data_IF_054957933583
#
_entry.id   IF_054957933583
#
_cell.length_a   1.000
_cell.length_b   1.000
_cell.length_c   1.000
_cell.angle_alpha   90.00
_cell.angle_beta   90.00
_cell.angle_gamma   90.00
#
_symmetry.space_group_name_H-M   'P 1'
#
loop_
_entity.id
_entity.type
_entity.pdbx_description
1 polymer ?
#
# COMPACT_ATOMS: atom_id res chain seq x y z
N UNK A 1 -1.64 19.70 20.82
CA UNK A 1 -0.91 20.58 20.07
C UNK A 1 0.02 19.49 19.27
N UNK A 2 -0.47 19.02 17.91
CA UNK A 2 0.37 18.13 17.17
C UNK A 2 1.61 18.84 16.92
N UNK A 3 2.69 17.85 17.00
CA UNK A 3 3.89 18.23 17.12
C UNK A 3 4.17 18.94 15.27
N UNK A 4 5.20 19.99 15.29
CA UNK A 4 5.20 20.63 13.87
C UNK A 4 6.00 19.52 12.78
N UNK A 5 4.99 19.99 11.35
CA UNK A 5 5.70 18.67 10.40
C UNK A 5 6.82 19.88 9.89
N UNK A 6 8.26 18.74 9.84
CA UNK A 6 9.34 19.34 9.48
C UNK A 6 9.53 19.57 8.37
N UNK A 7 10.33 20.53 8.00
CA UNK A 7 10.44 21.28 6.71
C UNK A 7 11.83 20.49 5.76
N UNK A 8 12.25 19.77 6.96
CA UNK A 8 13.68 18.84 6.28
C UNK A 8 13.71 17.37 7.31
N UNK A 9 14.93 16.65 6.06
CA UNK A 9 15.22 15.23 6.98
C UNK A 9 15.56 15.39 7.99
N UNK A 10 15.85 14.45 8.63
CA UNK A 10 16.53 14.05 9.83
C UNK A 10 18.30 13.83 8.72
N UNK A 11 19.59 14.92 9.14
CA UNK A 11 20.32 14.31 9.38
C UNK A 11 20.75 13.35 8.93
N UNK A 12 21.81 12.98 7.77
CA UNK A 12 22.11 11.29 7.59
C UNK A 12 21.19 10.60 6.77
N UNK A 13 19.28 10.56 7.17
CA UNK A 13 18.58 9.74 6.51
C UNK A 13 18.51 9.17 5.16
N UNK A 14 18.82 10.34 4.26
CA UNK A 14 18.73 10.43 3.08
C UNK A 14 19.41 9.77 2.13
N UNK A 15 21.02 9.63 3.02
CA UNK A 15 22.14 8.78 2.54
C UNK A 15 21.87 7.46 2.71
N UNK A 16 21.36 7.26 4.29
CA UNK A 16 21.26 5.97 4.71
C UNK A 16 20.08 5.56 4.10
N UNK A 17 19.17 5.96 3.54
CA UNK A 17 18.05 5.04 2.42
C UNK A 17 18.87 4.91 1.45
N UNK A 18 18.85 6.08 0.91
CA UNK A 18 19.53 6.19 -0.61
C UNK A 18 20.45 4.69 -0.78
N UNK A 19 22.20 4.57 0.53
CA UNK A 19 22.56 3.46 0.78
C UNK A 19 22.18 2.22 0.72
N UNK A 20 21.09 1.93 1.39
CA UNK A 20 20.14 0.93 1.61
C UNK A 20 19.35 0.74 0.36
N UNK A 21 18.61 1.01 -0.82
CA UNK A 21 18.33 1.12 -1.75
C UNK A 21 18.90 0.60 -3.05
N UNK A 22 20.19 1.12 -3.01
CA UNK A 22 21.24 0.71 -3.75
C UNK A 22 21.54 -0.47 -3.59
N UNK A 23 21.56 -1.05 -2.29
CA UNK A 23 22.07 -2.89 -2.34
C UNK A 23 20.87 -3.32 -2.13
N UNK A 24 19.57 -3.38 -2.48
CA UNK A 24 18.43 -3.65 -2.42
C UNK A 24 17.90 -4.06 -1.48
N UNK A 25 17.81 -3.48 -0.27
CA UNK A 25 17.42 -3.82 1.12
C UNK A 25 16.67 -2.78 1.74
N UNK A 26 16.17 -2.45 0.76
CA UNK A 26 14.70 -1.41 0.96
C UNK A 26 13.48 -1.88 0.10
N UNK A 27 12.38 -2.52 1.25
CA UNK A 27 10.69 -2.44 0.43
C UNK A 27 10.01 -1.35 0.87
N UNK A 28 9.77 -0.73 0.00
CA UNK A 28 8.88 0.56 0.07
C UNK A 28 7.33 -0.24 0.05
N UNK A 29 6.59 0.54 0.52
CA UNK A 29 5.32 -0.12 1.26
C UNK A 29 4.33 1.09 1.59
N UNK A 30 3.45 1.42 0.17
CA UNK A 30 2.67 2.38 -0.37
C UNK A 30 1.45 2.06 0.44
N UNK A 31 0.87 3.80 0.98
CA UNK A 31 -0.65 3.72 1.11
C UNK A 31 -1.47 4.68 0.09
N UNK A 32 -2.69 4.57 0.22
CA UNK A 32 -3.53 5.56 -0.55
C UNK A 32 -2.76 6.87 -0.30
N UNK A 33 -2.31 7.76 0.55
CA UNK A 33 -1.02 8.90 0.80
C UNK A 33 -0.64 9.13 -0.45
N UNK A 34 0.28 7.96 -0.82
CA UNK A 34 0.86 8.39 -2.41
C UNK A 34 0.31 8.81 -3.37
N UNK A 35 -0.84 8.36 -3.72
CA UNK A 35 -1.51 9.11 -4.85
C UNK A 35 -1.80 10.18 -4.57
N UNK A 36 -2.17 11.00 -2.93
CA UNK A 36 -2.32 11.96 -2.95
C UNK A 36 -0.91 12.91 -3.12
N UNK A 37 -0.23 12.52 -3.46
CA UNK A 37 1.63 13.31 -3.04
C UNK A 37 1.79 14.51 -4.15
N UNK A 38 0.99 14.41 -5.08
CA UNK A 38 1.11 15.65 -5.97
C UNK A 38 0.15 16.69 -6.03
N UNK A 39 -1.11 16.27 -5.51
CA UNK A 39 -2.63 16.56 -5.17
C UNK A 39 -2.69 17.97 -4.89
N UNK A 40 -3.08 19.08 -5.50
CA UNK A 40 -3.12 20.30 -5.19
C UNK A 40 -3.86 20.37 -3.44
N UNK A 41 -3.49 21.40 -2.36
CA UNK A 41 -4.07 21.37 -0.60
C UNK A 41 -5.17 21.51 -0.95
N UNK A 42 -5.60 22.38 -1.64
CA UNK A 42 -7.18 22.99 -1.68
C UNK A 42 -7.70 21.82 -2.71
N UNK A 43 -7.34 20.71 -3.38
CA UNK A 43 -8.21 20.82 -3.65
C UNK A 43 -9.27 19.56 -3.49
N UNK A 44 -10.70 19.48 -3.93
CA UNK A 44 -11.69 19.19 -3.31
C UNK A 44 -11.77 17.83 -3.79
N UNK A 45 -11.82 16.47 -4.01
CA UNK A 45 -12.43 15.56 -4.41
C UNK A 45 -13.83 15.11 -4.81
N UNK A 46 -14.14 14.87 -5.96
CA UNK A 46 -15.22 14.36 -6.57
C UNK A 46 -15.65 13.17 -7.37
N UNK A 47 -16.86 12.55 -7.65
CA UNK A 47 -16.61 11.01 -8.26
C UNK A 47 -16.37 11.53 -10.08
N UNK A 48 -17.17 12.93 -10.58
CA UNK A 48 -16.75 13.09 -11.95
C UNK A 48 -15.71 13.56 -11.89
N UNK A 49 -14.85 13.73 -11.11
CA UNK A 49 -13.45 14.46 -11.39
C UNK A 49 -12.45 13.19 -11.39
N UNK A 50 -11.46 12.69 -12.19
CA UNK A 50 -11.13 11.69 -12.85
C UNK A 50 -9.34 12.53 -12.43
N UNK A 51 -8.77 13.40 -12.33
CA UNK A 51 -7.28 13.82 -12.23
C UNK A 51 -6.70 13.35 -11.08
N UNK A 52 -7.41 13.18 -10.24
CA UNK A 52 -6.73 12.38 -8.44
C UNK A 52 -7.56 11.64 -8.18
N UNK A 53 -7.48 10.38 -7.45
CA UNK A 53 -7.83 9.38 -6.43
C UNK A 53 -7.87 10.43 -4.85
N UNK A 54 -9.57 9.63 -4.98
CA UNK A 54 -9.83 10.14 -3.71
C UNK A 54 -9.01 9.70 -2.01
N UNK A 55 -8.96 10.82 -1.08
CA UNK A 55 -8.30 10.17 0.19
C UNK A 55 -9.03 9.17 0.89
N UNK A 56 -8.76 8.19 1.48
CA UNK A 56 -9.81 7.18 2.44
C UNK A 56 -11.19 7.77 2.92
N UNK A 57 -10.79 9.14 3.20
CA UNK A 57 -12.16 10.19 4.26
C UNK A 57 -13.15 10.30 2.22
N UNK A 58 -12.56 10.64 1.85
CA UNK A 58 -13.51 11.63 0.54
C UNK A 58 -14.09 9.73 -0.16
N UNK A 59 -13.44 8.60 -0.28
CA UNK A 59 -13.82 7.87 -1.00
C UNK A 59 -15.11 6.75 0.17
N UNK A 60 -14.74 6.91 1.40
CA UNK A 60 -15.91 6.85 2.66
C UNK A 60 -17.46 7.66 2.41
N UNK A 61 -16.93 8.66 2.18
CA UNK A 61 -17.91 9.80 2.30
C UNK A 61 -18.83 9.86 0.88
N UNK A 62 -17.93 9.40 -0.44
CA UNK A 62 -18.98 9.27 -1.60
C UNK A 62 -19.41 7.87 -1.50
N UNK A 63 -18.83 6.43 -0.77
CA UNK A 63 -19.85 5.35 -0.54
C UNK A 63 -20.90 5.23 0.56
N UNK A 64 -20.77 6.31 1.45
CA UNK A 64 -21.86 6.89 2.23
C UNK A 64 -23.23 7.18 1.29
N UNK A 65 -22.70 8.52 1.08
CA UNK A 65 -23.45 9.37 -0.14
C UNK A 65 -24.06 7.88 -1.27
N UNK A 66 -23.39 7.34 -1.98
CA UNK A 66 -23.78 6.24 -2.77
C UNK A 66 -24.94 5.28 -2.32
N UNK A 67 -24.50 4.53 -1.30
CA UNK A 67 -25.50 3.68 -0.56
C UNK A 67 -26.74 4.12 0.66
N UNK A 68 -26.88 5.41 0.80
CA UNK A 68 -27.35 6.25 1.70
C UNK A 68 -27.60 5.75 2.94
N UNK A 69 -26.22 5.47 3.15
CA UNK A 69 -25.53 4.95 4.34
C UNK A 69 -26.38 6.01 5.73
N UNK A 70 -27.02 5.48 6.85
CA UNK A 70 -28.13 6.36 7.62
C UNK A 70 -27.18 7.21 8.69
N UNK A 71 -28.32 8.30 8.58
CA UNK A 71 -27.43 9.13 9.58
C UNK A 71 -26.98 9.29 10.79
N UNK A 72 -27.61 8.21 11.67
CA UNK A 72 -27.56 7.26 12.83
C UNK A 72 -26.26 6.85 13.48
N UNK A 73 -25.91 6.30 11.62
CA UNK A 73 -24.32 5.57 12.17
C UNK A 73 -23.60 6.60 11.91
N UNK A 74 -23.72 7.44 11.28
CA UNK A 74 -22.36 8.73 11.19
C UNK A 74 -22.84 9.14 12.06
N UNK A 75 -23.44 9.63 13.18
CA UNK A 75 -23.50 10.48 14.86
C UNK A 75 -24.59 10.25 15.27
N UNK A 76 -24.01 9.99 16.59
CA UNK A 76 -24.56 9.27 17.79
C UNK A 76 -26.10 10.11 18.05
N UNK A 77 -27.17 9.91 17.86
CA UNK A 77 -27.94 11.04 18.87
C UNK A 77 -28.71 10.55 19.91
N UNK A 78 -28.15 10.00 20.52
CA UNK A 78 -27.91 10.05 21.89
C UNK A 78 -27.50 11.08 23.14
N UNK A 79 -27.82 11.62 24.05
CA UNK A 79 -27.44 12.00 25.44
C UNK A 79 -25.98 11.58 25.00
N UNK A 80 -25.11 13.02 25.27
CA UNK A 80 -23.52 12.76 25.09
C UNK A 80 -22.88 11.39 26.22
N UNK A 81 -23.83 11.29 27.52
CA UNK A 81 -23.15 10.81 28.03
C UNK A 81 -23.74 9.32 28.21
N UNK A 82 -25.06 8.83 27.16
CA UNK A 82 -25.25 7.31 26.67
C UNK A 82 -24.79 7.24 25.52
N UNK A 83 -23.90 8.30 24.46
CA UNK A 83 -23.24 7.77 23.39
C UNK A 83 -22.17 7.10 23.57
N UNK A 84 -22.07 5.91 23.48
CA UNK A 84 -21.14 4.84 23.59
C UNK A 84 -20.07 5.32 22.19
N UNK A 85 -19.95 6.24 21.57
CA UNK A 85 -19.33 6.61 19.81
C UNK A 85 -20.01 8.13 19.87
N UNK A 86 -19.78 9.25 20.65
CA UNK A 86 -20.17 10.21 20.48
C UNK A 86 -19.55 10.91 19.31
N UNK A 87 -18.22 10.81 18.71
CA UNK A 87 -17.29 11.15 17.42
C UNK A 87 -17.52 9.59 16.80
N UNK A 88 -18.45 8.87 16.05
CA UNK A 88 -18.17 8.07 15.10
C UNK A 88 -17.62 8.44 13.35
N UNK A 89 -16.03 8.78 13.70
CA UNK A 89 -15.53 9.36 12.43
C UNK A 89 -16.09 8.26 11.28
N UNK A 90 -16.40 9.16 10.10
CA UNK A 90 -16.68 8.06 8.93
C UNK A 90 -15.65 6.70 8.67
N UNK A 91 -15.87 5.65 9.04
CA UNK A 91 -15.05 4.80 8.81
C UNK A 91 -15.25 4.06 7.31
N UNK A 92 -14.39 4.06 6.43
CA UNK A 92 -14.38 3.37 5.53
C UNK A 92 -14.74 1.83 5.34
N UNK A 93 -14.40 0.96 6.22
CA UNK A 93 -14.31 -0.48 6.53
C UNK A 93 -16.02 -0.68 6.57
N UNK A 94 -16.37 0.27 7.64
CA UNK A 94 -17.87 0.29 8.02
C UNK A 94 -18.74 0.67 7.21
N UNK A 95 -18.28 1.54 6.13
CA UNK A 95 -19.26 2.13 4.86
C UNK A 95 -19.33 1.03 3.69
N UNK A 96 -17.96 0.65 3.54
CA UNK A 96 -18.35 -0.10 2.38
C UNK A 96 -18.73 -2.16 3.02
N UNK A 97 -18.78 -2.12 4.37
CA UNK A 97 -19.16 -3.66 5.26
C UNK A 97 -21.11 -3.09 4.85
N UNK A 98 -21.18 -1.76 5.04
CA UNK A 98 -23.00 -1.75 5.00
C UNK A 98 -23.21 -1.52 3.31
N UNK A 99 -22.79 -1.37 2.46
CA UNK A 99 -23.25 -1.59 1.02
C UNK A 99 -23.11 -2.52 0.53
N UNK A 100 -21.98 -3.78 1.00
CA UNK A 100 -22.05 -5.34 1.08
C UNK A 100 -23.31 -5.73 1.28
N UNK A 101 -23.44 -5.45 2.42
CA UNK A 101 -24.56 -5.91 3.13
C UNK A 101 -26.06 -5.56 2.35
N UNK A 102 -26.16 -4.50 1.91
CA UNK A 102 -27.49 -3.93 1.71
C UNK A 102 -27.92 -3.45 0.04
N UNK A 103 -26.64 -3.51 -0.29
CA UNK A 103 -26.85 -3.95 -2.02
C UNK A 103 -25.71 -5.02 -2.54
N UNK A 104 -25.33 -5.91 -2.25
CA UNK A 104 -23.95 -6.88 -2.61
C UNK A 104 -22.90 -6.61 -3.05
N UNK A 105 -21.94 -7.65 -2.85
CA UNK A 105 -20.40 -7.34 -2.71
C UNK A 105 -20.16 -6.79 -4.54
N UNK A 106 -21.14 -7.19 -5.54
CA UNK A 106 -21.34 -6.79 -6.74
C UNK A 106 -21.36 -5.53 -6.85
N UNK A 107 -22.06 -4.59 -6.30
CA UNK A 107 -22.53 -2.96 -6.47
C UNK A 107 -21.23 -2.04 -5.89
N UNK A 108 -20.27 -2.78 -4.40
CA UNK A 108 -19.42 -2.60 -4.39
C UNK A 108 -18.33 -2.51 -4.97
N UNK A 109 -17.98 -3.55 -5.73
CA UNK A 109 -17.17 -3.72 -6.29
C UNK A 109 -17.14 -2.62 -8.00
N UNK A 110 -18.43 -2.78 -8.45
CA UNK A 110 -18.96 -1.57 -9.59
C UNK A 110 -18.48 -0.02 -9.02
N UNK A 111 -18.54 -0.02 -7.85
CA UNK A 111 -18.37 1.77 -7.43
C UNK A 111 -16.67 1.86 -7.08
N UNK A 112 -16.39 0.98 -6.96
CA UNK A 112 -14.76 0.42 -6.34
C UNK A 112 -14.44 1.12 -8.12
N UNK A 113 -14.39 -0.02 -8.74
CA UNK A 113 -13.90 0.08 -10.07
C UNK A 113 -14.50 1.33 -11.38
N UNK A 114 -15.26 1.84 -10.75
CA UNK A 114 -15.42 2.96 -11.65
C UNK A 114 -14.61 4.24 -10.98
N UNK A 115 -14.24 3.92 -9.53
CA UNK A 115 -13.43 5.45 -8.99
C UNK A 115 -11.89 4.85 -9.65
N UNK A 116 -11.37 3.59 -9.47
CA UNK A 116 -10.23 3.41 -9.87
C UNK A 116 -9.45 2.73 -10.90
N UNK A 117 -10.49 2.33 -11.59
CA UNK A 117 -10.22 2.01 -13.34
C UNK A 117 -9.90 3.19 -14.20
N UNK A 118 -10.40 4.02 -13.52
CA UNK A 118 -9.76 5.34 -14.37
C UNK A 118 -8.39 6.11 -13.83
N UNK A 119 -7.03 5.85 -14.21
CA UNK A 119 -5.71 6.27 -13.62
C UNK A 119 -5.72 7.75 -13.81
N UNK A 120 -5.39 8.27 -13.11
CA UNK A 120 -4.63 9.96 -12.54
C UNK A 120 -3.15 9.15 -13.02
N UNK A 121 -2.52 10.70 -13.35
CA UNK A 121 -0.98 10.05 -13.43
C UNK A 121 -0.62 10.18 -12.45
N UNK A 122 0.87 9.70 -12.58
CA UNK A 122 1.83 8.75 -11.51
C UNK A 122 1.96 9.78 -10.74
N UNK A 123 2.25 9.66 -9.07
CA UNK A 123 2.64 11.18 -8.48
C UNK A 123 4.52 10.73 -8.62
N UNK A 124 5.23 11.63 -8.04
CA UNK A 124 6.33 11.48 -7.98
C UNK A 124 7.39 10.66 -7.16
N UNK A 125 6.25 9.72 -6.10
CA UNK A 125 6.69 8.59 -5.58
C UNK A 125 6.89 7.28 -6.24
N UNK A 126 5.88 7.70 -7.63
CA UNK A 126 5.42 6.23 -8.61
C UNK A 126 6.70 6.20 -9.19
N UNK A 127 7.26 7.94 -9.37
CA UNK A 127 8.64 7.71 -10.68
C UNK A 127 9.63 7.82 -10.14
N UNK A 128 9.71 8.13 -8.42
CA UNK A 128 11.24 7.86 -7.75
C UNK A 128 11.64 6.62 -7.80
N UNK A 129 10.45 5.54 -7.27
CA UNK A 129 10.56 4.38 -7.26
C UNK A 129 11.34 3.55 -8.49
N UNK A 130 10.33 3.68 -9.73
CA UNK A 130 10.59 3.72 -10.88
C UNK A 130 12.12 3.90 -11.40
N UNK A 131 12.37 5.03 -11.19
CA UNK A 131 13.85 5.51 -11.78
C UNK A 131 15.15 5.33 -10.89
N UNK A 132 14.49 4.29 -9.76
CA UNK A 132 15.65 4.00 -8.88
C UNK A 132 16.58 3.35 -10.12
N UNK A 133 17.99 3.65 -9.45
CA UNK A 133 19.32 2.75 -9.99
C UNK A 133 18.97 0.85 -9.57
N UNK A 134 19.40 0.16 -10.52
CA UNK A 134 19.42 -1.48 -10.27
C UNK A 134 20.30 -1.43 -9.16
N UNK A 135 20.05 -2.33 -8.32
CA UNK A 135 20.49 -2.73 -6.62
C UNK A 135 22.05 -3.58 -7.40
N UNK A 136 23.32 -2.87 -6.28
CA UNK A 136 24.41 -3.81 -6.63
C UNK A 136 23.96 -5.18 -6.12
N UNK A 137 24.24 -6.05 -7.02
CA UNK A 137 24.61 -7.44 -6.92
C UNK A 137 24.90 -8.23 -5.89
N UNK A 138 24.64 -8.87 -4.64
CA UNK A 138 25.15 -9.53 -3.81
C UNK A 138 24.29 -11.00 -3.85
N UNK A 139 25.39 -11.92 -4.29
CA UNK A 139 25.65 -13.28 -4.59
C UNK A 139 24.90 -13.62 -3.46
N UNK A 140 25.47 -13.77 -1.94
CA UNK A 140 24.89 -14.45 -0.87
C UNK A 140 23.12 -13.72 -0.54
N UNK A 141 22.40 -13.06 -1.36
CA UNK A 141 20.77 -12.37 -1.28
C UNK A 141 20.50 -12.03 -2.78
N UNK A 142 20.25 -13.06 -3.70
CA UNK A 142 19.48 -13.11 -4.59
C UNK A 142 18.57 -12.22 -4.41
N UNK A 143 17.34 -12.12 -3.33
CA UNK A 143 16.27 -11.59 -3.42
C UNK A 143 16.31 -10.21 -3.58
N UNK A 144 17.05 -9.67 -3.21
CA UNK A 144 18.03 -8.04 -3.39
C UNK A 144 18.26 -7.61 -4.16
N UNK A 145 18.33 -8.16 -6.36
CA UNK A 145 18.78 -8.05 -7.11
C UNK A 145 17.52 -6.84 -7.92
N UNK A 146 16.21 -7.52 -7.37
CA UNK A 146 15.31 -6.07 -8.14
C UNK A 146 14.57 -5.61 -6.81
N UNK A 147 13.40 -4.42 -7.29
CA UNK A 147 13.24 -3.90 -6.15
C UNK A 147 11.31 -4.74 -6.14
N UNK A 148 11.04 -4.52 -4.49
CA UNK A 148 9.75 -5.30 -4.32
C UNK A 148 8.78 -3.91 -3.76
N UNK A 149 8.11 -3.53 -4.38
CA UNK A 149 7.32 -2.46 -3.84
C UNK A 149 5.94 -3.57 -3.24
N UNK A 150 5.31 -2.94 -2.11
CA UNK A 150 4.02 -3.79 -1.42
C UNK A 150 3.14 -2.32 -1.45
N UNK A 151 2.15 -2.62 -2.02
CA UNK A 151 0.64 -1.50 -1.97
C UNK A 151 -0.54 -2.29 -1.45
N UNK A 152 -1.34 -1.34 -0.79
CA UNK A 152 -2.63 -1.11 -0.39
C UNK A 152 -3.56 -0.63 -1.12
N UNK A 153 -2.88 -0.02 -2.37
CA UNK A 153 -3.88 0.72 -3.10
C UNK A 153 -4.30 -0.34 -4.84
N UNK A 154 -5.67 -0.31 -5.09
CA UNK A 154 -6.76 -1.00 -6.20
C UNK A 154 -5.55 -0.35 -7.33
N UNK A 155 -5.04 0.86 -7.68
CA UNK A 155 -5.03 0.87 -8.99
C UNK A 155 -3.85 0.23 -9.74
N UNK A 156 -3.20 0.66 -10.50
CA UNK A 156 -2.13 0.17 -11.20
C UNK A 156 -1.29 0.92 -11.69
N UNK A 157 -1.49 2.17 -10.98
CA UNK A 157 -0.13 3.30 -11.21
C UNK A 157 1.15 3.16 -11.50
N UNK A 158 1.46 2.42 -9.76
CA UNK A 158 2.75 1.58 -9.36
C UNK A 158 3.30 0.33 -10.92
N UNK A 159 2.64 -0.13 -11.26
CA UNK A 159 2.57 -1.57 -12.22
C UNK A 159 2.92 -0.60 -13.68
N UNK A 160 2.11 0.50 -13.90
CA UNK A 160 2.52 1.21 -15.24
C UNK A 160 3.55 2.10 -15.54
N UNK A 161 4.29 2.50 -13.70
CA UNK A 161 5.27 3.70 -14.07
C UNK A 161 6.31 2.47 -14.35
N UNK A 162 6.91 1.41 -14.32
CA UNK A 162 8.01 0.74 -14.67
C UNK A 162 8.17 1.14 -16.01
N UNK A 163 9.00 1.64 -16.73
CA UNK A 163 9.56 1.72 -18.34
C UNK A 163 9.69 -0.11 -18.45
N UNK A 164 9.66 -0.02 -20.04
CA UNK A 164 9.94 -0.99 -20.66
C UNK A 164 11.99 -1.31 -20.90
N UNK A 165 12.54 -2.11 -20.45
CA UNK A 165 11.78 -3.26 -20.68
C UNK A 165 11.63 -3.84 -19.52
N UNK A 166 12.01 -3.10 -18.16
CA UNK A 166 11.80 -3.38 -16.77
C UNK A 166 10.35 -3.21 -16.30
N UNK A 167 9.15 -3.76 -16.81
CA UNK A 167 7.97 -4.08 -16.64
C UNK A 167 7.79 -4.97 -15.01
N UNK A 168 6.93 -4.59 -14.33
CA UNK A 168 7.42 -5.38 -13.59
C UNK A 168 6.37 -7.00 -13.07
N UNK A 169 6.68 -8.17 -12.51
CA UNK A 169 5.38 -8.96 -12.15
C UNK A 169 4.39 -8.40 -10.86
N UNK A 170 3.61 -8.86 -11.01
CA UNK A 170 2.48 -8.01 -10.15
C UNK A 170 1.91 -9.31 -9.15
N UNK A 171 1.87 -9.38 -7.90
CA UNK A 171 1.49 -10.42 -7.40
C UNK A 171 0.58 -9.81 -6.42
N UNK A 172 -0.95 -10.36 -6.44
CA UNK A 172 -2.48 -9.59 -5.94
C UNK A 172 -3.28 -10.58 -5.69
N UNK A 173 -3.34 -9.85 -4.05
CA UNK A 173 -4.45 -11.05 -3.52
C UNK A 173 -5.87 -11.22 -4.03
N UNK A 174 -6.59 -11.96 -4.01
CA UNK A 174 -7.89 -12.63 -4.33
C UNK A 174 -8.75 -12.57 -3.24
N UNK A 175 -9.57 -11.65 -2.76
CA UNK A 175 -10.18 -11.61 -1.64
C UNK A 175 -11.71 -13.25 -1.84
N UNK A 176 -11.96 -14.00 -3.17
CA UNK A 176 -12.92 -14.70 -3.52
C UNK A 176 -12.83 -15.67 -2.46
N UNK A 177 -13.67 -16.21 -1.61
CA UNK A 177 -13.61 -17.09 -1.24
C UNK A 177 -13.59 -19.12 -1.71
N UNK A 178 -14.38 -18.73 -2.63
CA UNK A 178 -14.14 -19.97 -3.61
C UNK A 178 -12.63 -20.25 -4.12
N UNK A 179 -12.00 -19.62 -3.90
CA UNK A 179 -10.66 -19.46 -4.74
C UNK A 179 -9.44 -19.95 -3.12
N UNK A 180 -9.96 -20.46 -2.27
CA UNK A 180 -9.24 -21.15 -1.13
C UNK A 180 -8.56 -22.47 -1.83
N UNK A 181 -7.29 -23.03 -1.36
CA UNK A 181 -6.78 -22.75 -0.55
C UNK A 181 -5.95 -21.05 -0.98
N UNK A 182 -5.74 -21.19 -2.34
CA UNK A 182 -4.82 -20.45 -2.92
C UNK A 182 -5.38 -18.83 -3.34
N UNK A 183 -4.84 -18.01 -2.62
CA UNK A 183 -5.31 -16.45 -2.58
C UNK A 183 -4.21 -15.51 -3.15
N UNK A 184 -3.29 -15.63 -3.67
CA UNK A 184 -2.52 -15.06 -4.47
C UNK A 184 -2.55 -15.63 -5.98
N UNK A 185 -2.34 -14.42 -6.94
CA UNK A 185 -2.70 -14.58 -8.43
C UNK A 185 -0.65 -13.77 -8.62
N UNK A 186 -0.50 -14.39 -9.74
CA UNK A 186 1.07 -13.75 -10.56
C UNK A 186 0.56 -13.42 -11.85
N UNK A 187 0.29 -11.83 -12.18
CA UNK A 187 0.38 -11.45 -13.32
C UNK A 187 1.84 -10.94 -13.92
N UNK A 188 2.20 -11.90 -15.22
CA UNK A 188 3.53 -11.53 -15.45
C UNK A 188 3.47 -9.95 -16.76
N UNK A 189 4.55 -9.34 -17.41
CA UNK A 189 4.61 -8.32 -18.27
C UNK A 189 3.62 -8.43 -19.30
N UNK A 190 3.31 -9.96 -19.96
CA UNK A 190 2.78 -9.93 -21.21
C UNK A 190 1.32 -9.86 -21.06
N UNK A 191 1.13 -9.65 -19.69
CA UNK A 191 -0.41 -10.00 -19.07
C UNK A 191 -0.81 -10.76 -18.85
N UNK A 192 -0.40 -11.96 -18.74
CA UNK A 192 -0.43 -13.67 -18.43
C UNK A 192 -0.48 -13.89 -17.22
N UNK A 193 -1.89 -14.07 -16.49
CA UNK A 193 -2.13 -14.34 -15.15
C UNK A 193 -2.51 -15.58 -14.70
N UNK A 194 -1.87 -15.91 -13.69
CA UNK A 194 -1.38 -17.42 -13.27
C UNK A 194 -2.01 -17.66 -11.69
N UNK A 195 -2.33 -18.26 -11.21
CA UNK A 195 -2.95 -18.65 -9.88
C UNK A 195 -1.83 -18.98 -9.08
N UNK A 196 -1.56 -18.81 -7.93
CA UNK A 196 -0.48 -19.81 -7.38
C UNK A 196 -0.90 -20.22 -6.38
N UNK A 197 -1.02 -22.31 -6.68
CA UNK A 197 -1.52 -22.87 -5.89
C UNK A 197 -0.89 -22.99 -4.66
N UNK A 198 -0.02 -23.41 -4.62
CA UNK A 198 1.08 -23.69 -3.54
C UNK A 198 2.34 -22.76 -3.79
N UNK A 199 2.64 -21.78 -3.15
CA UNK A 199 3.47 -20.74 -2.61
C UNK A 199 4.58 -21.37 -2.69
N UNK A 200 4.68 -22.41 -1.48
CA UNK A 200 6.23 -23.01 -1.41
C UNK A 200 6.91 -23.96 -2.99
N UNK A 201 5.98 -24.39 -3.33
CA UNK A 201 6.45 -24.94 -4.96
C UNK A 201 6.72 -24.08 -5.85
N UNK A 202 5.95 -23.09 -6.36
CA UNK A 202 6.02 -22.02 -6.92
C UNK A 202 7.17 -21.36 -7.76
N UNK A 203 7.66 -22.32 -8.46
CA UNK A 203 9.31 -21.94 -9.28
C UNK A 203 8.97 -21.20 -10.24
N UNK A 204 9.12 -19.82 -9.37
CA UNK A 204 9.39 -18.82 -10.91
C UNK A 204 10.07 -17.95 -10.11
N UNK A 205 11.81 -17.36 -10.83
CA UNK A 205 12.46 -16.25 -10.29
C UNK A 205 12.40 -14.86 -10.14
N UNK A 206 11.26 -14.78 -9.10
CA UNK A 206 11.22 -13.54 -8.38
C UNK A 206 12.60 -12.34 -8.18
N UNK A 207 12.23 -11.36 -8.50
CA UNK A 207 13.22 -10.14 -8.66
C UNK A 207 14.79 -10.60 -9.34
N UNK A 208 14.91 -11.76 -10.07
CA UNK A 208 16.19 -11.91 -10.92
C UNK A 208 16.45 -11.10 -12.23
N UNK A 209 14.93 -10.15 -12.75
CA UNK A 209 15.36 -9.28 -13.79
C UNK A 209 14.79 -7.99 -13.43
N UNK A 210 13.25 -7.58 -12.67
CA UNK A 210 12.61 -6.75 -12.63
C UNK A 210 11.60 -6.95 -11.62
N UNK A 211 11.32 -5.57 -11.32
CA UNK A 211 10.77 -5.41 -10.17
C UNK A 211 9.70 -6.25 -10.03
N UNK A 212 9.02 -6.33 -8.61
CA UNK A 212 8.02 -7.16 -7.71
C UNK A 212 6.92 -5.92 -7.76
N UNK A 213 5.63 -5.75 -7.89
CA UNK A 213 4.59 -5.13 -7.02
C UNK A 213 3.51 -6.13 -6.36
N UNK A 214 3.48 -6.09 -5.03
CA UNK A 214 2.89 -6.95 -3.69
C UNK A 214 1.39 -6.55 -3.87
N UNK A 215 0.41 -6.99 -4.39
CA UNK A 215 -0.68 -5.88 -3.67
C UNK A 215 -2.06 -6.92 -2.83
N UNK A 216 -1.74 -6.47 -1.52
CA UNK A 216 -2.34 -6.70 -0.53
C UNK A 216 -4.00 -7.00 0.03
N UNK A 217 -4.10 -5.79 -0.91
CA UNK A 217 -5.85 -5.66 -0.54
C UNK A 217 -6.25 -5.92 -2.01
N UNK A 218 -5.93 -6.41 -3.04
CA UNK A 218 -6.34 -6.98 -4.28
C UNK A 218 -5.95 -5.86 -5.27
N UNK A 219 -7.03 -5.85 -6.37
CA UNK A 219 -6.46 -5.25 -7.20
C UNK A 219 -7.72 -4.82 -8.45
N UNK A 220 -7.51 -3.97 -9.01
CA UNK A 220 -8.58 -3.07 -10.37
C UNK A 220 -7.55 -4.22 -11.24
N UNK A 221 -8.61 -4.31 -12.07
CA UNK A 221 -7.39 -4.80 -13.40
C UNK A 221 -8.68 -4.44 -14.63
N UNK A 222 -8.38 -3.27 -15.16
CA UNK A 222 -8.69 -2.38 -16.28
C UNK A 222 -8.57 -2.89 -17.82
N UNK A 223 -8.45 -4.76 -17.53
CA UNK A 223 -8.30 -5.15 -18.72
C UNK A 223 -9.27 -6.63 -18.67
N UNK A 224 -9.60 -7.35 -17.49
CA UNK A 224 -10.51 -8.15 -17.26
C UNK A 224 -11.16 -8.02 -15.65
N UNK A 225 -12.57 -7.04 -15.46
CA UNK A 225 -13.27 -6.72 -14.34
C UNK A 225 -13.56 -8.28 -13.72
N UNK A 226 -13.71 -9.34 -14.25
CA UNK A 226 -13.52 -10.37 -13.53
C UNK A 226 -12.41 -11.12 -12.42
N UNK A 227 -11.09 -10.13 -12.68
CA UNK A 227 -10.40 -10.35 -12.24
C UNK A 227 -10.39 -9.44 -10.78
N UNK A 228 -10.84 -8.80 -10.69
CA UNK A 228 -11.17 -7.46 -9.42
C UNK A 228 -11.28 -7.94 -8.49
N UNK A 229 -10.52 -7.63 -7.19
CA UNK A 229 -11.17 -8.32 -6.06
C UNK A 229 -10.82 -7.04 -5.07
N UNK A 230 -11.26 -6.53 -3.90
CA UNK A 230 -10.95 -5.68 -2.88
C UNK A 230 -11.14 -6.03 -1.49
N UNK A 231 -10.24 -6.16 -0.49
CA UNK A 231 -10.56 -6.14 0.49
C UNK A 231 -10.58 -4.44 1.21
N UNK A 232 -11.59 -4.65 2.01
CA UNK A 232 -12.01 -3.17 2.32
C UNK A 232 -12.74 -3.01 3.63
N UNK A 233 -13.94 -4.32 2.93
CA UNK A 233 -14.93 -4.66 4.50
C UNK A 233 -14.25 -4.86 5.71
N UNK A 234 -14.73 -5.27 6.91
CA UNK A 234 -14.46 -5.40 7.93
C UNK A 234 -14.53 -7.41 7.59
N UNK A 235 -15.31 -7.76 7.23
CA UNK A 235 -15.20 -9.30 6.65
C UNK A 235 -13.84 -9.44 6.19
N UNK A 236 -13.76 -9.02 4.85
CA UNK A 236 -12.56 -8.77 4.20
C UNK A 236 -11.34 -8.74 5.27
N UNK A 237 -11.23 -8.19 5.63
CA UNK A 237 -9.97 -8.31 6.67
C UNK A 237 -9.72 -9.17 7.49
N UNK A 238 -10.81 -9.84 8.04
CA UNK A 238 -10.73 -10.81 9.36
C UNK A 238 -10.28 -11.80 8.34
N UNK A 239 -11.36 -12.32 7.22
CA UNK A 239 -10.61 -13.05 6.38
C UNK A 239 -9.52 -13.20 6.06
N UNK A 240 -8.59 -12.18 5.44
CA UNK A 240 -7.52 -12.30 5.13
C UNK A 240 -6.45 -12.00 6.12
N UNK A 241 -6.94 -11.74 7.44
CA UNK A 241 -5.80 -11.94 8.64
C UNK A 241 -6.16 -13.07 9.56
N UNK A 242 -7.26 -13.42 9.78
CA UNK A 242 -7.77 -14.87 10.39
C UNK A 242 -7.03 -16.00 9.83
N UNK A 243 -6.76 -15.89 8.75
CA UNK A 243 -6.66 -17.22 8.07
C UNK A 243 -5.26 -17.46 7.91
N UNK A 244 -4.57 -18.52 7.14
CA UNK A 244 -2.86 -19.33 7.04
C UNK A 244 -1.57 -18.45 7.37
N UNK A 245 -1.30 -19.15 7.48
CA UNK A 245 0.40 -18.52 8.12
C UNK A 245 0.87 -17.78 6.55
N UNK A 246 1.24 -16.40 6.59
CA UNK A 246 2.05 -16.35 5.44
C UNK A 246 2.39 -16.78 4.33
N UNK A 247 3.82 -17.93 5.44
CA UNK A 247 4.18 -18.80 4.66
C UNK A 247 4.16 -19.34 3.60
N UNK A 248 2.55 -20.07 3.53
CA UNK A 248 1.57 -20.57 2.94
C UNK A 248 0.58 -19.86 1.69
N UNK A 249 0.96 -18.43 2.09
CA UNK A 249 -0.08 -17.65 1.07
C UNK A 249 1.11 -16.86 -0.12
N UNK A 250 2.40 -16.55 0.24
CA UNK A 250 3.21 -15.96 -0.63
C UNK A 250 4.36 -16.73 -1.00
N UNK A 251 4.78 -16.48 -2.01
CA UNK A 251 6.21 -17.32 -2.75
C UNK A 251 7.10 -17.06 -1.30
N UNK A 252 8.19 -18.08 -0.90
CA UNK A 252 9.07 -18.34 -0.27
C UNK A 252 10.25 -16.59 -1.18
N UNK A 253 10.29 -16.34 -1.69
CA UNK A 253 11.12 -15.20 -2.13
C UNK A 253 10.88 -14.35 -1.68
N UNK A 254 9.63 -13.82 -2.45
CA UNK A 254 8.56 -12.53 -1.79
C UNK A 254 8.73 -12.33 -0.34
N UNK A 255 8.44 -13.19 0.73
CA UNK A 255 8.40 -13.52 2.13
C UNK A 255 10.01 -13.24 2.55
N UNK A 256 10.77 -14.03 2.20
CA UNK A 256 12.14 -13.76 2.11
C UNK A 256 12.44 -12.41 1.83
N UNK A 257 12.36 -11.53 1.29
CA UNK A 257 12.22 -10.17 1.02
C UNK A 257 11.95 -9.54 1.74
N UNK A 258 10.73 -9.74 2.37
CA UNK A 258 9.76 -8.69 3.48
C UNK A 258 10.58 -8.80 4.85
N UNK A 259 11.12 -10.23 5.14
CA UNK A 259 12.00 -10.79 6.40
C UNK A 259 12.67 -9.84 6.27
N UNK A 260 13.88 -10.19 5.13
CA UNK A 260 15.42 -9.71 5.42
C UNK A 260 15.70 -8.14 4.94
N UNK A 261 14.59 -7.43 5.19
CA UNK A 261 14.83 -6.17 4.50
C UNK A 261 14.19 -4.96 5.15
N UNK A 262 14.52 -3.78 5.13
CA UNK A 262 14.44 -2.69 5.92
C UNK A 262 12.70 -2.19 4.83
N UNK A 263 11.67 -1.66 5.61
CA UNK A 263 10.68 -1.29 5.36
C UNK A 263 10.17 -0.06 5.48
N UNK A 264 9.91 0.62 4.30
CA UNK A 264 9.44 2.30 4.22
C UNK A 264 8.38 2.24 3.49
N UNK A 265 7.84 2.91 4.84
CA UNK A 265 5.65 3.33 4.53
C UNK A 265 5.68 4.40 4.47
N UNK A 266 4.95 4.60 3.21
CA UNK A 266 4.88 6.05 2.06
C UNK A 266 3.17 6.38 1.84
N UNK A 267 2.94 7.24 2.55
CA UNK A 267 1.23 7.64 2.70
C UNK A 267 0.21 6.80 2.98
N UNK A 268 1.15 6.19 4.20
CA UNK A 268 0.09 4.93 4.93
C UNK A 268 -0.21 5.53 6.06
N UNK A 269 -1.92 5.19 6.24
CA UNK A 269 -1.81 5.38 8.11
C UNK A 269 -1.50 4.12 8.50
N UNK A 270 -0.51 4.68 9.86
CA UNK A 270 -0.36 3.92 10.84
C UNK A 270 -1.05 3.40 12.00
N UNK A 271 -2.37 3.70 12.18
CA UNK A 271 -3.55 3.73 12.63
C UNK A 271 -4.75 2.61 12.04
N UNK A 272 -4.08 2.26 10.75
CA UNK A 272 -4.67 0.97 10.10
C UNK A 272 -4.41 -0.39 10.88
N UNK A 273 -5.65 -0.97 11.76
CA UNK A 273 -5.34 -2.34 12.65
C UNK A 273 -4.98 -2.98 11.30
N UNK A 274 -5.39 -3.38 10.17
CA UNK A 274 -4.94 -4.31 9.23
C UNK A 274 -3.43 -4.46 9.06
N UNK A 275 -2.81 -3.40 9.06
CA UNK A 275 -1.17 -3.14 8.52
C UNK A 275 -0.67 -3.69 9.86
N UNK A 276 -0.88 -3.50 11.42
CA UNK A 276 -0.22 -4.00 11.67
C UNK A 276 -0.78 -5.19 12.44
N UNK A 277 -1.41 -6.09 12.00
CA UNK A 277 -1.79 -7.59 11.99
C UNK A 277 -0.85 -8.09 10.76
N UNK A 278 -0.75 -7.36 9.75
CA UNK A 278 0.42 -7.87 8.33
C UNK A 278 1.51 -8.33 8.96
N UNK A 279 2.38 -7.03 9.80
CA UNK A 279 3.61 -7.17 10.31
C UNK A 279 3.66 -7.69 11.28
N UNK A 280 2.83 -7.90 12.07
CA UNK A 280 2.78 -9.15 13.00
C UNK A 280 3.00 -10.55 12.59
N UNK A 281 2.38 -11.16 11.37
CA UNK A 281 2.54 -12.20 10.60
C UNK A 281 3.91 -12.08 9.54
N UNK A 282 4.50 -11.04 9.07
CA UNK A 282 5.53 -11.15 8.15
C UNK A 282 6.80 -10.93 9.12
N UNK A 283 6.87 -10.46 10.17
CA UNK A 283 8.22 -10.45 11.51
C UNK A 283 9.32 -9.73 10.77
N UNK A 284 9.11 -8.61 10.31
CA UNK A 284 10.66 -8.21 9.81
C UNK A 284 11.55 -8.38 10.22
N UNK A 285 12.83 -8.47 10.06
CA UNK A 285 14.20 -8.68 11.10
C UNK A 285 14.86 -7.07 11.25
N UNK A 286 14.82 -6.28 10.41
CA UNK A 286 15.44 -4.90 10.21
C UNK A 286 14.34 -3.80 10.42
N UNK A 287 14.49 -2.88 11.11
CA UNK A 287 14.18 -1.40 11.22
C UNK A 287 12.97 -1.13 10.13
N UNK A 288 12.22 -0.44 10.21
CA UNK A 288 11.32 0.09 9.68
C UNK A 288 11.35 1.67 9.95
N UNK A 289 10.70 2.62 8.69
CA UNK A 289 10.74 4.02 8.56
C UNK A 289 9.09 4.10 8.18
N UNK A 290 8.51 5.42 8.48
CA UNK A 290 7.83 5.88 8.25
C UNK A 290 7.45 7.48 8.17
N UNK A 291 7.10 7.50 6.65
CA UNK A 291 6.86 8.96 6.44
C UNK A 291 5.29 9.37 6.58
N UNK A 292 5.29 10.30 7.51
CA UNK A 292 4.00 10.98 8.39
C UNK A 292 4.14 12.58 8.36
N UNK A 293 2.86 13.31 8.21
CA UNK A 293 3.60 14.60 8.39
C UNK A 293 3.11 14.85 10.05
N UNK A 294 2.09 14.19 10.03
CA UNK A 294 1.63 14.12 11.60
C UNK A 294 1.88 12.46 12.09
N UNK A 295 2.46 12.55 13.37
CA UNK A 295 1.88 10.82 14.05
C UNK A 295 1.47 11.41 15.33
N UNK A 296 0.35 10.75 15.49
CA UNK A 296 -0.48 11.03 16.91
C UNK A 296 0.68 10.60 17.99
N UNK A 297 0.65 11.18 19.23
CA UNK A 297 1.15 11.10 20.48
C UNK A 297 1.28 9.57 21.33
N UNK A 298 0.28 8.84 20.41
CA UNK A 298 -0.19 7.42 20.83
C UNK A 298 0.58 6.62 20.00
N UNK A 299 0.74 6.86 18.77
CA UNK A 299 1.50 5.87 17.51
C UNK A 299 2.35 5.96 17.98
N UNK A 300 3.90 6.61 18.52
CA UNK A 300 5.12 6.33 18.35
C UNK A 300 5.42 5.79 19.96
N UNK A 301 4.68 5.66 20.78
CA UNK A 301 5.14 4.81 22.07
C UNK A 301 4.47 3.53 21.80
N UNK A 302 2.96 3.22 20.46
CA UNK A 302 2.86 2.08 20.63
C UNK A 302 3.74 1.17 19.93
N UNK A 303 4.43 1.76 18.68
CA UNK A 303 5.19 1.34 17.54
C UNK A 303 6.64 0.96 18.12
N UNK A 304 7.14 1.64 18.99
CA UNK A 304 8.34 1.66 20.02
C UNK A 304 8.66 0.04 20.97
N UNK A 305 7.15 -0.14 21.16
CA UNK A 305 6.61 -1.32 22.14
C UNK A 305 6.78 -2.57 21.02
N UNK A 306 6.29 -2.96 19.61
CA UNK A 306 6.48 -3.49 19.10
C UNK A 306 7.54 -4.04 18.71
N UNK A 307 7.53 -5.42 18.24
CA UNK A 307 8.74 -6.11 17.59
C UNK A 307 9.22 -5.63 16.68
N UNK A 308 8.46 -4.42 15.62
CA UNK A 308 9.47 -4.24 14.45
C UNK A 308 9.34 -2.99 15.02
N UNK A 309 11.08 -2.17 15.25
CA UNK A 309 11.49 -0.73 15.69
C UNK A 309 10.93 -0.11 14.43
N UNK A 310 9.77 0.86 14.29
CA UNK A 310 9.26 1.84 13.32
C UNK A 310 10.18 3.57 13.98
N UNK A 311 10.63 3.45 13.24
CA UNK A 311 11.01 5.28 13.24
C UNK A 311 10.38 6.11 12.15
N UNK A 312 9.57 7.27 12.85
CA UNK A 312 8.61 7.78 12.22
C UNK A 312 9.37 9.23 11.42
N UNK A 313 9.62 9.60 10.31
CA UNK A 313 10.17 10.51 9.47
C UNK A 313 8.78 11.76 9.22
N UNK A 314 8.90 12.62 10.28
CA UNK A 314 7.85 13.96 10.30
C UNK A 314 7.90 15.07 9.15
N UNK A 315 7.50 14.56 7.82
CA UNK A 315 7.83 15.25 6.78
C UNK A 315 6.67 14.96 5.91
N UNK A 316 6.14 16.12 4.89
CA UNK A 316 5.48 15.55 3.61
C UNK A 316 5.99 14.77 2.71
N UNK A 317 5.21 13.94 1.73
CA UNK A 317 5.54 12.90 1.22
C UNK A 317 6.52 13.81 -0.12
N UNK A 318 6.05 15.47 -0.72
CA UNK A 318 7.16 15.51 -1.21
C UNK A 318 8.23 16.17 -1.21
N UNK A 319 8.57 16.73 0.38
CA UNK A 319 9.50 16.84 1.05
C UNK A 319 10.63 16.07 1.40
N UNK A 320 9.96 14.59 1.51
CA UNK A 320 10.98 12.99 1.52
C UNK A 320 11.37 13.29 0.28
N UNK A 321 10.49 12.83 -0.31
CA UNK A 321 10.88 12.56 -2.26
C UNK A 321 12.14 13.12 -2.27
N UNK A 322 11.72 14.04 -2.37
CA UNK A 322 12.67 15.85 -2.71
C UNK A 322 14.03 15.42 -2.09
N UNK A 323 14.25 15.19 -1.38
CA UNK A 323 15.37 14.66 -0.08
C UNK A 323 15.95 13.63 -0.63
N UNK A 324 15.65 12.59 -0.92
CA UNK A 324 15.87 11.28 -1.69
C UNK A 324 16.76 11.55 -2.77
N UNK A 325 15.67 12.53 -3.78
CA UNK A 325 16.11 12.54 -5.52
C UNK A 325 17.57 13.18 -5.28
N UNK A 326 17.36 14.31 -4.54
CA UNK A 326 19.09 15.21 -4.43
C UNK A 326 20.26 14.33 -3.82
N UNK A 327 19.83 13.59 -3.24
CA UNK A 327 21.09 12.39 -2.57
C UNK A 327 21.01 11.58 -3.61
N UNK A 328 20.36 11.02 -4.19
CA UNK A 328 20.46 9.92 -5.30
C UNK A 328 21.47 11.24 -6.59
N UNK A 329 20.71 12.45 -7.10
CA UNK A 329 21.53 12.60 -8.00
C UNK A 329 22.97 13.35 -7.58
N UNK A 330 23.17 13.61 -6.56
CA UNK A 330 24.82 13.69 -5.83
C UNK A 330 25.79 12.39 -6.41
N UNK A 331 24.92 11.23 -6.62
CA UNK A 331 25.72 9.97 -6.59
C UNK A 331 26.48 10.01 -8.27
N UNK A 332 25.52 10.47 -9.02
CA UNK A 332 25.40 10.82 -10.70
C UNK A 332 25.62 9.38 -11.36
N UNK A 333 24.73 8.30 -10.45
CA UNK A 333 24.25 7.05 -11.27
C UNK A 333 23.11 7.55 -12.05
N UNK A 334 23.02 7.11 -13.20
CA UNK A 334 22.25 7.09 -14.23
C UNK A 334 20.71 6.11 -13.32
N UNK A 335 19.41 6.67 -14.23
CA UNK A 335 18.32 6.10 -13.44
C UNK A 335 18.06 4.35 -14.37
N UNK A 336 17.47 3.80 -13.86
CA UNK A 336 17.09 2.65 -14.15
C UNK A 336 16.98 2.51 -16.00
N UNK A 337 17.93 1.48 -16.87
CA UNK A 337 17.19 1.94 -18.47
C UNK A 337 15.87 1.47 -18.75
#
# INVERSE_FOLDING_TARGET
>A
MPDPIGSTLPEGHAQLVIDKFLRGRVVPFLGAGVNLCDRPQDFKWESSEQRYFPSGWELARELAHGFHYPDEAQACKAPPDLCLRPNADLDLARVSQYGELTEGPGALAERLHSIFAVGPAATRVHRFLADLPAADFEPTRPENRSLLVVTTNYDELMEETFPAPLKCDVVFYDPDPRNRPSRFWHKKPDGTVTKIVDPATYEYGFFDIRPVVLKIHGTVDRSNAAREGFVITEDHYIEYLAEEALDKLLPKDVLAKLRSNHLLFLGYSLRDWNLRVFLRRVKPRFSAWAVLPSADRVEEPFWRRQEVEMNIIRVTLQTYIGGLEKELAKRGLPPNP
#
